data_IF_216506852260
#
_entry.id   IF_216506852260
#
_cell.length_a   1.000
_cell.length_b   1.000
_cell.length_c   1.000
_cell.angle_alpha   90.00
_cell.angle_beta   90.00
_cell.angle_gamma   90.00
#
_symmetry.space_group_name_H-M   'P 1'
#
loop_
_entity.id
_entity.type
_entity.pdbx_description
1 polymer ?
#
# COMPACT_ATOMS: atom_id res chain seq x y z
N UNK A 1 28.01 -2.27 -0.21
CA UNK A 1 26.74 -2.61 0.29
C UNK A 1 26.46 -1.72 -0.97
N UNK A 2 24.94 -2.06 -0.79
CA UNK A 2 24.25 -1.74 -1.97
C UNK A 2 23.34 -0.33 -1.92
N UNK A 3 22.95 0.43 -3.06
CA UNK A 3 21.97 1.20 -2.61
C UNK A 3 20.13 1.04 -2.70
N UNK A 4 19.91 1.40 -1.59
CA UNK A 4 18.10 1.29 -1.67
C UNK A 4 17.63 2.70 -2.24
N UNK A 5 16.56 2.75 -3.44
CA UNK A 5 16.26 3.47 -3.78
C UNK A 5 14.63 3.43 -3.36
N UNK A 6 14.10 4.35 -2.34
CA UNK A 6 13.05 4.38 -1.78
C UNK A 6 12.03 4.64 -2.91
N UNK A 7 10.58 4.38 -2.95
CA UNK A 7 9.68 4.94 -3.93
C UNK A 7 8.72 5.63 -2.90
N UNK A 8 7.76 6.85 -3.00
CA UNK A 8 6.67 6.84 -2.33
C UNK A 8 5.56 7.09 -3.87
N UNK A 9 4.46 5.88 -3.18
CA UNK A 9 3.39 5.98 -4.38
C UNK A 9 2.27 6.01 -3.68
N UNK A 10 1.28 6.70 -4.43
CA UNK A 10 -0.28 6.93 -4.37
C UNK A 10 -0.86 6.10 -4.91
N UNK A 11 -1.57 4.97 -4.07
CA UNK A 11 -1.89 3.41 -4.35
C UNK A 11 -3.71 4.16 -4.38
N UNK A 12 -4.39 3.45 -5.49
CA UNK A 12 -5.84 3.73 -5.05
C UNK A 12 -5.95 1.80 -5.95
N UNK A 13 -6.64 1.84 -4.38
CA UNK A 13 -6.82 0.15 -4.33
C UNK A 13 -7.50 -0.29 -5.23
N UNK A 14 -8.65 0.30 -5.81
CA UNK A 14 -10.15 -0.13 -6.68
C UNK A 14 -9.04 -0.54 -8.08
N UNK A 15 -7.68 0.28 -8.51
CA UNK A 15 -7.00 0.21 -9.51
C UNK A 15 -6.19 -1.14 -9.39
N UNK A 16 -5.65 -2.00 -8.74
CA UNK A 16 -4.55 -3.10 -8.75
C UNK A 16 -5.30 -3.82 -8.09
N UNK A 17 -5.52 -5.05 -9.11
CA UNK A 17 -6.27 -6.68 -9.00
C UNK A 17 -5.90 -7.21 -8.36
N UNK A 18 -6.45 -7.23 -7.54
CA UNK A 18 -6.36 -8.02 -5.84
C UNK A 18 -6.03 -7.93 -4.79
N UNK A 19 -5.74 -6.38 -4.75
CA UNK A 19 -5.20 -5.51 -3.63
C UNK A 19 -6.35 -5.63 -2.92
N UNK A 20 -7.42 -5.57 -2.85
CA UNK A 20 -8.88 -5.47 -2.39
C UNK A 20 -9.23 -7.30 -1.25
N UNK A 21 -9.73 -6.54 -0.28
CA UNK A 21 -9.20 -7.54 0.63
C UNK A 21 -8.68 -7.98 1.46
N UNK A 22 -6.87 -7.50 0.98
CA UNK A 22 -5.58 -8.45 1.55
C UNK A 22 -5.48 -7.07 2.92
N UNK A 23 -4.95 -7.94 3.98
CA UNK A 23 -4.55 -6.80 4.89
C UNK A 23 -3.03 -6.32 4.68
N UNK A 24 -3.45 -4.92 5.24
CA UNK A 24 -2.00 -3.84 4.74
C UNK A 24 -0.46 -5.20 5.61
N UNK A 25 -0.65 -5.68 6.50
CA UNK A 25 0.32 -6.66 6.98
C UNK A 25 0.68 -7.33 5.87
N UNK A 26 0.28 -7.98 5.09
CA UNK A 26 0.41 -8.93 3.77
C UNK A 26 1.17 -7.97 2.78
N UNK A 27 0.34 -7.20 2.78
CA UNK A 27 1.27 -6.10 1.17
C UNK A 27 2.54 -5.96 1.42
N UNK A 28 2.99 -5.92 2.68
CA UNK A 28 4.18 -5.17 3.48
C UNK A 28 5.29 -5.99 2.79
N UNK A 29 5.14 -7.22 2.49
CA UNK A 29 5.83 -8.69 2.66
C UNK A 29 7.75 -8.41 2.67
N UNK A 30 8.01 -8.82 3.56
CA UNK A 30 9.18 -8.84 4.29
C UNK A 30 10.00 -7.58 4.76
N UNK A 31 9.36 -6.56 4.82
CA UNK A 31 9.93 -5.12 4.85
C UNK A 31 10.58 -4.53 3.94
N UNK A 32 9.74 -5.11 2.85
CA UNK A 32 9.88 -4.32 1.57
C UNK A 32 9.40 -3.03 1.07
N UNK A 33 8.47 -2.93 2.02
CA UNK A 33 7.15 -1.83 1.69
C UNK A 33 6.35 -1.48 2.92
N UNK A 34 6.26 -0.09 3.08
CA UNK A 34 5.41 -0.32 4.39
C UNK A 34 4.33 1.29 3.90
N UNK A 35 2.97 0.62 4.52
CA UNK A 35 1.87 1.47 4.24
C UNK A 35 2.21 2.73 4.96
N UNK A 36 2.33 3.78 4.89
CA UNK A 36 2.41 5.24 5.51
C UNK A 36 1.16 5.77 5.77
N UNK A 37 -0.07 5.94 4.75
CA UNK A 37 -1.39 6.35 5.23
C UNK A 37 -2.06 5.72 4.35
N UNK A 38 -3.66 5.90 4.74
CA UNK A 38 -4.41 4.87 4.66
C UNK A 38 -5.86 6.14 4.30
N UNK A 39 -6.26 6.14 3.28
CA UNK A 39 -7.61 7.32 3.29
C UNK A 39 -9.13 5.95 3.14
N UNK A 40 -9.76 5.78 3.91
CA UNK A 40 -10.85 5.32 3.61
C UNK A 40 -11.74 5.73 2.87
N UNK A 41 -12.70 4.66 2.20
CA UNK A 41 -13.71 5.50 0.61
C UNK A 41 -14.68 6.14 1.67
N UNK A 42 -15.04 7.45 1.23
CA UNK A 42 -15.91 8.66 1.39
C UNK A 42 -15.21 9.26 2.68
N UNK A 43 -13.62 9.16 2.95
CA UNK A 43 -13.24 10.02 3.91
C UNK A 43 -12.65 10.86 3.03
N UNK A 44 -12.16 11.67 4.05
CA UNK A 44 -11.42 13.23 3.37
C UNK A 44 -9.96 13.03 3.85
N UNK A 45 -9.57 12.53 5.19
CA UNK A 45 -8.52 12.42 5.80
C UNK A 45 -7.88 10.83 5.58
N UNK A 46 -6.08 11.62 6.07
CA UNK A 46 -5.50 10.36 6.29
C UNK A 46 -4.81 9.70 7.24
N UNK A 47 -5.36 8.54 7.33
CA UNK A 47 -4.76 7.50 8.25
C UNK A 47 -3.47 7.58 8.72
N UNK A 48 -2.33 8.49 9.77
CA UNK A 48 -0.96 8.41 9.32
C UNK A 48 -0.39 7.28 9.78
N UNK A 49 -1.68 5.98 10.98
CA UNK A 49 -1.06 4.92 11.43
C UNK A 49 -1.75 4.25 11.11
N UNK A 50 -2.41 3.29 10.04
CA UNK A 50 -3.46 2.19 9.93
C UNK A 50 -2.44 1.70 10.51
N UNK A 51 -4.06 0.20 11.15
CA UNK A 51 -3.44 -1.21 12.07
C UNK A 51 -3.06 -1.91 10.39
N UNK A 52 -2.21 -2.48 10.67
CA UNK A 52 -1.46 -3.72 9.93
C UNK A 52 -2.54 -4.76 9.82
N UNK A 53 -3.50 -5.14 10.67
CA UNK A 53 -4.34 -5.57 10.33
C UNK A 53 -5.77 -5.37 9.87
N UNK A 54 -5.81 -4.03 9.38
CA UNK A 54 -6.73 -3.94 8.49
C UNK A 54 -6.73 -4.20 7.24
N UNK A 55 -8.14 -4.78 6.68
CA UNK A 55 -8.01 -5.48 5.03
C UNK A 55 -8.43 -4.16 4.43
N UNK A 56 -8.31 -4.15 3.29
CA UNK A 56 -8.13 -3.02 2.60
C UNK A 56 -9.61 -3.04 1.54
N UNK A 57 -10.43 -1.78 1.23
CA UNK A 57 -11.48 -2.38 0.88
C UNK A 57 -11.36 -1.36 -0.99
N UNK A 58 -11.89 -1.65 -1.88
CA UNK A 58 -11.77 -0.88 -2.99
C UNK A 58 -11.45 0.61 -2.95
N UNK A 59 -12.39 0.96 -2.32
CA UNK A 59 -12.28 2.66 -2.45
C UNK A 59 -11.18 3.21 -1.82
N UNK A 60 -10.17 2.34 -1.54
CA UNK A 60 -9.57 2.82 -0.21
C UNK A 60 -8.44 3.50 -1.08
N UNK A 61 -7.42 4.31 -0.27
CA UNK A 61 -6.55 5.00 -1.04
C UNK A 61 -4.90 4.72 -0.15
N UNK A 62 -4.24 4.44 -0.53
CA UNK A 62 -2.44 4.53 0.27
C UNK A 62 -1.52 5.17 -0.30
N UNK A 63 -0.50 5.65 0.85
CA UNK A 63 0.55 6.27 0.67
C UNK A 63 1.52 5.24 1.28
N UNK A 64 2.08 4.79 0.33
CA UNK A 64 3.43 3.39 0.38
C UNK A 64 4.77 4.02 -0.05
N UNK A 65 5.51 3.52 1.10
CA UNK A 65 6.75 3.63 0.62
C UNK A 65 7.31 2.38 0.74
N UNK A 66 8.35 2.40 -0.28
CA UNK A 66 8.81 1.03 -0.53
C UNK A 66 9.76 1.00 -2.02
N UNK A 67 10.68 -0.23 -1.29
CA UNK A 67 12.00 -0.50 -2.50
C UNK A 67 10.56 -0.50 -3.75
N UNK A 68 11.78 -0.85 -4.85
CA UNK A 68 11.34 -1.39 -6.42
C UNK A 68 10.26 -2.71 -6.60
N UNK A 69 11.19 -3.49 -5.77
CA UNK A 69 10.19 -4.85 -5.60
C UNK A 69 9.14 -4.41 -4.61
N UNK A 70 9.11 -4.35 -3.75
CA UNK A 70 8.15 -3.91 -2.66
C UNK A 70 7.13 -3.33 -3.15
N UNK A 71 7.31 -2.47 -4.34
CA UNK A 71 6.10 -1.75 -5.03
C UNK A 71 5.32 -2.95 -5.63
N UNK A 72 5.69 -3.84 -5.98
CA UNK A 72 5.36 -4.52 -7.39
C UNK A 72 3.64 -5.19 -6.44
N UNK A 73 3.72 -5.75 -5.58
CA UNK A 73 1.98 -6.29 -5.02
C UNK A 73 1.21 -5.19 -5.38
N UNK A 74 1.86 -3.95 -4.92
CA UNK A 74 0.82 -2.93 -5.04
C UNK A 74 0.39 -1.70 -6.50
N UNK A 75 0.87 -2.64 -7.43
CA UNK A 75 0.96 -2.06 -8.92
C UNK A 75 0.41 -3.92 -9.85
N UNK A 76 -0.75 -3.58 -10.32
CA UNK A 76 -1.69 -4.11 -11.25
C UNK A 76 -0.57 -4.33 -12.52
N UNK A 77 0.00 -4.75 -12.51
CA UNK A 77 1.01 -5.75 -13.26
C UNK A 77 0.23 -6.56 -14.87
N UNK A 78 0.20 -6.28 -15.57
CA UNK A 78 -0.23 -7.25 -17.17
C UNK A 78 0.44 -7.82 -18.16
#
# INVERSE_FOLDING_TARGET
>A
MGRHVLLIADVRVADQAGLAGSLIADTEQDGQARVLARQVSGSSGLDWSPRRDYRLGPGDRLIVLATRKGLEPFLSVR
#
